data_IF_177947476125
#
_entry.id   IF_177947476125
#
_cell.length_a   1.000
_cell.length_b   1.000
_cell.length_c   1.000
_cell.angle_alpha   90.00
_cell.angle_beta   90.00
_cell.angle_gamma   90.00
#
_symmetry.space_group_name_H-M   'P 1'
#
loop_
_entity.id
_entity.type
_entity.pdbx_description
1 polymer ?
#
# COMPACT_ATOMS: atom_id res chain seq x y z
N UNK A 1 5.21 -0.69 -8.02
CA UNK A 1 6.68 -0.28 -7.61
C UNK A 1 6.46 -0.92 -6.30
N UNK A 2 5.39 -0.86 -5.25
CA UNK A 2 5.90 -2.22 -3.99
C UNK A 2 5.82 -3.33 -4.55
N UNK A 3 5.19 -4.35 -5.71
CA UNK A 3 5.13 -5.59 -5.39
C UNK A 3 6.76 -5.95 -6.45
N UNK A 4 7.20 -4.92 -6.35
CA UNK A 4 8.63 -5.44 -7.24
C UNK A 4 9.61 -5.17 -6.53
N UNK A 5 11.00 -5.46 -6.18
CA UNK A 5 11.86 -5.89 -5.13
C UNK A 5 13.12 -4.59 -5.57
N UNK A 6 13.57 -4.54 -4.49
CA UNK A 6 14.30 -2.80 -4.75
C UNK A 6 15.70 -2.72 -4.11
N UNK A 7 16.51 -1.91 -4.28
CA UNK A 7 18.17 -2.10 -3.50
C UNK A 7 17.26 -1.84 -2.36
N UNK A 8 16.60 -0.93 -1.51
CA UNK A 8 16.13 -0.54 0.03
C UNK A 8 15.13 -1.70 0.25
N UNK A 9 14.86 -2.47 -0.42
CA UNK A 9 13.80 -3.35 -0.27
C UNK A 9 13.47 -4.33 -0.93
N UNK A 10 14.87 -5.31 -0.92
CA UNK A 10 15.04 -6.53 -1.14
C UNK A 10 14.21 -7.42 -1.81
N UNK A 11 12.99 -7.33 -0.43
CA UNK A 11 11.46 -8.21 -0.79
C UNK A 11 10.42 -7.75 -1.24
N UNK A 12 9.88 -7.72 -2.13
CA UNK A 12 8.78 -7.02 -2.85
C UNK A 12 7.40 -7.15 -1.62
N UNK A 13 6.75 -6.61 -1.29
CA UNK A 13 5.11 -6.46 -0.63
C UNK A 13 4.48 -7.70 -1.35
N UNK A 14 3.55 -8.28 -0.53
CA UNK A 14 2.64 -9.21 -1.15
C UNK A 14 1.85 -7.87 -1.36
N UNK A 15 0.75 -8.52 -2.65
CA UNK A 15 -0.05 -7.35 -3.30
C UNK A 15 -1.29 -6.48 -2.32
N UNK A 16 -1.73 -7.76 -1.29
CA UNK A 16 -2.37 -7.13 0.10
C UNK A 16 -1.47 -5.79 0.95
N UNK A 17 -0.41 -6.19 0.99
CA UNK A 17 0.05 -5.12 2.14
C UNK A 17 0.59 -4.14 1.39
N UNK A 18 0.61 -4.20 -0.15
CA UNK A 18 1.05 -3.07 -1.00
C UNK A 18 -0.17 -2.10 -0.95
N UNK A 19 -1.29 -2.65 -1.24
CA UNK A 19 -2.53 -2.16 -1.31
C UNK A 19 -2.94 -1.43 0.32
N UNK A 20 -2.25 -1.79 1.05
CA UNK A 20 -2.54 -1.49 2.63
C UNK A 20 -1.44 -0.21 2.91
N UNK A 21 -0.36 -0.18 2.34
CA UNK A 21 0.63 1.16 1.96
C UNK A 21 -0.32 1.93 1.55
N UNK A 22 -0.58 1.68 0.31
CA UNK A 22 -1.11 2.65 -0.28
C UNK A 22 -2.39 3.29 0.44
N UNK A 23 -3.13 2.66 0.62
CA UNK A 23 -4.32 3.21 1.51
C UNK A 23 -3.74 4.03 3.11
N UNK A 24 -2.59 3.54 3.04
CA UNK A 24 -2.04 4.94 4.38
C UNK A 24 -1.01 6.26 3.72
N UNK A 25 -1.06 5.85 2.43
CA UNK A 25 -0.72 7.35 2.01
C UNK A 25 -1.77 8.31 1.22
N UNK A 26 -3.02 7.30 1.35
CA UNK A 26 -4.33 8.25 1.16
C UNK A 26 -4.67 8.94 2.14
N UNK A 27 -4.52 7.84 3.27
CA UNK A 27 -4.57 8.61 4.85
C UNK A 27 -4.06 10.04 5.12
N UNK A 28 -2.63 9.87 4.73
CA UNK A 28 -1.78 11.34 4.93
C UNK A 28 -2.10 12.15 3.73
N UNK A 29 -3.22 11.96 2.74
CA UNK A 29 -3.21 13.29 1.76
C UNK A 29 -2.19 13.07 0.51
N UNK A 30 -1.08 11.76 0.74
CA UNK A 30 -0.09 11.99 -0.34
C UNK A 30 -0.69 10.97 -2.08
N UNK A 31 -1.69 10.78 -1.92
CA UNK A 31 -2.53 10.04 -2.64
C UNK A 31 -3.98 10.16 -2.84
N UNK A 32 -4.80 10.29 -3.69
CA UNK A 32 -5.82 10.77 -3.64
C UNK A 32 -6.52 9.38 -3.81
N UNK A 33 -7.90 9.34 -2.82
CA UNK A 33 -8.83 8.39 -2.34
C UNK A 33 -9.62 7.94 -3.86
N UNK A 34 -9.60 8.44 -4.80
CA UNK A 34 -10.42 7.86 -6.28
C UNK A 34 -9.23 6.91 -6.29
N UNK A 35 -7.95 7.03 -6.72
CA UNK A 35 -6.86 6.19 -7.32
C UNK A 35 -7.16 4.85 -6.25
N UNK A 36 -6.94 4.93 -5.30
CA UNK A 36 -7.18 3.99 -4.23
C UNK A 36 -7.78 3.23 -4.19
N UNK A 37 -8.91 3.84 -4.35
CA UNK A 37 -10.55 2.92 -4.61
C UNK A 37 -10.48 2.00 -5.91
N UNK A 38 -9.99 3.11 -6.65
CA UNK A 38 -10.11 2.22 -8.36
C UNK A 38 -8.97 0.72 -8.24
N UNK A 39 -8.09 1.54 -7.53
CA UNK A 39 -6.65 0.06 -7.35
C UNK A 39 -6.91 -0.82 -6.65
N UNK A 40 -8.16 -1.17 -5.25
CA UNK A 40 -8.43 -1.75 -4.35
C UNK A 40 -9.75 -2.72 -5.60
N UNK A 41 -10.52 -1.64 -6.26
CA UNK A 41 -11.68 -2.60 -7.06
C UNK A 41 -11.23 -3.92 -8.43
N UNK A 42 -10.03 -3.21 -8.56
CA UNK A 42 -9.26 -3.78 -9.80
C UNK A 42 -8.41 -5.10 -9.24
N UNK A 43 -7.86 -4.98 -8.29
CA UNK A 43 -7.82 -6.02 -7.20
C UNK A 43 -8.90 -7.10 -6.55
N UNK A 44 -9.85 -6.48 -6.29
CA UNK A 44 -10.95 -7.82 -6.12
C UNK A 44 -11.12 -8.68 -7.13
N UNK A 45 -11.47 -9.41 -6.80
CA UNK A 45 -11.77 -11.12 -7.97
C UNK A 45 -13.35 -10.67 -8.82
N UNK A 46 -14.46 -9.79 -8.12
CA UNK A 46 -15.87 -8.96 -8.37
C UNK A 46 -15.60 -8.15 -8.67
N UNK A 47 -14.47 -7.07 -9.59
CA UNK A 47 -14.30 -5.71 -9.29
C UNK A 47 -15.49 -4.72 -9.15
N UNK A 48 -16.14 -4.87 -8.19
CA UNK A 48 -17.15 -3.73 -8.12
C UNK A 48 -16.70 -2.22 -8.30
N UNK A 49 -17.64 -1.33 -8.88
CA UNK A 49 -17.91 -0.18 -8.74
C UNK A 49 -16.52 0.50 -7.67
N UNK A 50 -15.81 1.57 -8.08
CA UNK A 50 -15.04 2.22 -7.22
C UNK A 50 -15.64 3.48 -6.07
N UNK A 51 -17.19 3.93 -6.55
CA UNK A 51 -17.81 3.93 -5.09
C UNK A 51 -18.24 3.02 -4.19
N UNK A 52 -18.23 2.08 -4.60
CA UNK A 52 -18.97 0.79 -3.65
C UNK A 52 -17.58 0.19 -2.36
N UNK A 53 -16.22 0.74 -2.77
CA UNK A 53 -15.12 0.11 -1.87
C UNK A 53 -14.62 1.52 -0.90
N UNK A 54 -15.20 0.80 0.25
CA UNK A 54 -14.75 1.30 1.67
C UNK A 54 -13.45 0.54 1.91
N UNK A 55 -12.12 0.82 1.79
CA UNK A 55 -10.92 0.34 2.49
C UNK A 55 -11.11 0.03 3.78
N UNK A 56 -10.36 -0.80 4.08
CA UNK A 56 -10.35 -1.33 5.67
C UNK A 56 -8.91 -0.43 6.08
N UNK A 57 -9.27 0.72 7.11
CA UNK A 57 -8.45 1.15 8.04
C UNK A 57 -7.29 0.30 8.92
N UNK A 58 -7.44 -0.90 9.21
CA UNK A 58 -6.98 -1.79 10.13
C UNK A 58 -6.04 -2.43 9.47
N UNK A 59 -4.62 -2.26 9.61
CA UNK A 59 -3.38 -2.72 8.82
C UNK A 59 -3.34 -4.14 9.38
N UNK A 60 -3.06 -5.08 8.65
CA UNK A 60 -2.96 -6.45 8.79
C UNK A 60 -1.49 -7.22 8.55
N UNK A 61 -0.64 -6.64 6.95
CA UNK A 61 0.05 -7.05 6.78
C UNK A 61 1.52 -6.39 7.33
N UNK A 62 2.35 -7.34 7.17
CA UNK A 62 4.02 -7.39 7.44
C UNK A 62 4.75 -6.51 6.42
N UNK A 63 5.38 -5.29 7.31
CA UNK A 63 6.61 -4.90 6.19
C UNK A 63 7.66 -6.17 5.53
N UNK A 64 8.04 -6.24 4.55
CA UNK A 64 9.21 -7.10 4.26
C UNK A 64 10.76 -6.97 4.91
N UNK A 65 11.06 -7.98 5.01
CA UNK A 65 12.69 -7.93 6.08
C UNK A 65 13.66 -7.21 5.00
N UNK A 66 14.39 -6.11 5.91
CA UNK A 66 15.43 -5.21 5.51
C UNK A 66 14.66 -4.16 4.70
N UNK A 67 13.14 -3.68 4.41
CA UNK A 67 12.90 -2.52 3.88
C UNK A 67 13.27 -1.68 4.98
N UNK A 68 13.55 -0.30 4.07
CA UNK A 68 14.26 1.16 4.85
C UNK A 68 13.30 1.95 3.98
N UNK A 69 12.14 1.53 3.64
CA UNK A 69 11.34 2.57 2.70
C UNK A 69 10.66 3.32 3.72
N UNK A 70 10.77 4.71 3.76
CA UNK A 70 10.01 5.91 4.55
C UNK A 70 10.61 5.58 6.11
N UNK A 71 12.19 5.19 6.03
CA UNK A 71 12.80 5.20 7.60
C UNK A 71 13.89 6.45 7.20
N UNK A 72 13.27 7.66 8.13
CA UNK A 72 14.95 8.43 8.26
C UNK A 72 15.90 8.11 9.60
N UNK A 73 16.74 7.90 9.11
CA UNK A 73 17.90 7.23 10.31
C UNK A 73 18.14 8.89 11.07
N UNK A 74 17.43 8.62 12.02
CA UNK A 74 17.81 9.51 13.08
C UNK A 74 19.26 9.28 13.74
N UNK A 75 20.23 10.16 13.12
CA UNK A 75 21.61 9.95 13.75
C UNK A 75 21.47 11.27 14.12
N UNK A 76 21.81 11.60 15.48
CA UNK A 76 22.63 12.84 15.67
C UNK A 76 23.19 12.00 17.33
#
# INVERSE_FOLDING_TARGET
ALISARPYRPVSYNNRTALEVVTSMAEKGEVGWRAVRSLIAHNRRSKPGHGEIIPSLVKRGTSPPGNLYGKISDSN
#
